data_IF_930383626055
#
_entry.id   IF_930383626055
#
_cell.length_a   1.000
_cell.length_b   1.000
_cell.length_c   1.000
_cell.angle_alpha   90.00
_cell.angle_beta   90.00
_cell.angle_gamma   90.00
#
_symmetry.space_group_name_H-M   'P 1'
#
loop_
_entity.id
_entity.type
_entity.pdbx_description
1 polymer ?
#
# COMPACT_ATOMS: atom_id res chain seq x y z
N UNK A 1 -7.13 -6.56 -11.62
CA UNK A 1 -7.08 -7.76 -11.95
C UNK A 1 -8.42 -8.87 -11.32
N UNK A 2 -8.01 -10.38 -11.52
CA UNK A 2 -9.00 -10.96 -11.22
C UNK A 2 -8.34 -12.31 -10.67
N UNK A 3 -9.55 -12.36 -9.76
CA UNK A 3 -8.66 -13.98 -8.61
C UNK A 3 -9.96 -14.59 -8.77
N UNK A 4 -9.91 -15.83 -9.32
CA UNK A 4 -10.69 -17.32 -9.43
C UNK A 4 -10.44 -17.38 -8.36
N UNK A 5 -11.92 -18.64 -8.17
CA UNK A 5 -11.88 -19.46 -7.13
C UNK A 5 -11.44 -20.40 -7.15
N UNK A 6 -10.99 -20.75 -8.43
CA UNK A 6 -10.77 -22.49 -8.29
C UNK A 6 -8.96 -23.17 -8.82
N UNK A 7 -8.70 -21.79 -8.06
CA UNK A 7 -7.17 -21.97 -8.21
C UNK A 7 -6.64 -21.47 -6.72
N UNK A 8 -5.38 -22.06 -6.53
CA UNK A 8 -5.16 -21.62 -4.92
C UNK A 8 -4.49 -20.10 -4.73
N UNK A 9 -3.17 -20.15 -4.27
CA UNK A 9 -2.56 -18.60 -4.36
C UNK A 9 -2.09 -18.85 -5.82
N UNK A 10 -2.58 -16.76 -6.53
CA UNK A 10 -2.59 -16.22 -7.44
C UNK A 10 -1.66 -15.22 -7.00
N UNK A 11 -0.62 -15.04 -8.13
CA UNK A 11 0.15 -14.14 -7.87
C UNK A 11 -0.41 -12.72 -8.72
N UNK A 12 -0.01 -11.61 -7.61
CA UNK A 12 -0.73 -10.00 -8.38
C UNK A 12 0.47 -9.61 -9.12
N UNK A 13 1.51 -9.95 -9.46
CA UNK A 13 2.66 -9.33 -10.31
C UNK A 13 3.34 -7.97 -9.47
N UNK A 14 2.74 -8.14 -8.68
CA UNK A 14 2.80 -6.65 -7.32
C UNK A 14 4.56 -7.21 -6.29
N UNK A 15 5.33 -6.64 -6.41
CA UNK A 15 6.11 -6.72 -5.56
C UNK A 15 5.95 -5.74 -4.38
N UNK A 16 6.20 -6.48 -2.89
CA UNK A 16 6.07 -5.88 -2.12
C UNK A 16 7.59 -5.39 -1.10
N UNK A 17 7.38 -4.30 -0.71
CA UNK A 17 8.64 -3.89 0.08
C UNK A 17 8.59 -3.80 1.86
N UNK A 18 9.13 -3.56 2.63
CA UNK A 18 8.63 -3.48 4.17
C UNK A 18 8.38 -1.56 3.97
N UNK A 19 7.70 -1.05 4.57
CA UNK A 19 7.39 0.18 4.81
C UNK A 19 6.10 0.59 3.82
N UNK A 20 5.81 -0.22 3.00
CA UNK A 20 4.46 0.00 2.18
C UNK A 20 3.53 0.03 2.41
N UNK A 21 2.38 1.12 2.32
CA UNK A 21 1.03 0.70 2.85
C UNK A 21 0.53 0.52 1.31
N UNK A 22 -0.04 -0.97 1.24
CA UNK A 22 -1.25 -1.45 0.53
C UNK A 22 -2.20 -1.06 0.73
N UNK A 23 -3.43 -0.65 -0.42
CA UNK A 23 -4.51 -0.54 0.00
C UNK A 23 -5.43 -1.90 -1.11
N UNK A 24 -6.27 -2.45 -0.62
CA UNK A 24 -6.84 -3.24 -1.55
C UNK A 24 -8.78 -3.22 -1.61
N UNK A 25 -9.06 -3.32 -2.63
CA UNK A 25 -10.18 -2.78 -2.90
C UNK A 25 -10.87 -3.92 -4.07
N UNK A 26 -11.70 -4.90 -3.38
CA UNK A 26 -12.25 -6.41 -3.98
C UNK A 26 -13.86 -6.16 -4.30
N UNK A 27 -14.49 -6.86 -5.40
CA UNK A 27 -16.40 -6.86 -5.63
C UNK A 27 -16.00 -8.54 -6.24
N UNK A 28 -17.20 -8.50 -6.10
CA UNK A 28 -17.48 -9.99 -6.72
C UNK A 28 -18.21 -11.04 -6.13
N UNK A 29 -18.40 -12.42 -6.60
CA UNK A 29 -19.04 -13.60 -6.12
C UNK A 29 -18.10 -14.93 -6.44
N UNK A 30 -17.89 -15.56 -5.70
CA UNK A 30 -17.77 -16.99 -5.49
C UNK A 30 -18.54 -17.84 -4.74
N UNK A 31 -18.19 -19.00 -4.96
CA UNK A 31 -18.42 -20.13 -3.88
C UNK A 31 -17.72 -21.32 -4.34
N UNK A 32 -17.64 -22.08 -2.81
CA UNK A 32 -17.11 -22.99 -2.57
C UNK A 32 -17.82 -24.54 -2.53
N UNK A 33 -18.81 -24.09 -2.66
CA UNK A 33 -19.84 -25.07 -3.25
C UNK A 33 -21.23 -24.50 -3.57
N UNK A 34 -20.88 -24.41 -5.15
CA UNK A 34 -22.21 -23.49 -5.85
C UNK A 34 -23.25 -24.68 -6.00
N UNK A 35 -22.85 -26.04 -5.94
CA UNK A 35 -24.35 -27.21 -5.73
C UNK A 35 -25.31 -26.79 -4.95
N UNK A 36 -24.90 -26.22 -3.73
CA UNK A 36 -25.53 -26.17 -2.62
C UNK A 36 -25.92 -24.58 -2.50
N UNK A 37 -25.75 -23.88 -3.24
CA UNK A 37 -25.73 -22.68 -3.58
C UNK A 37 -25.65 -21.29 -2.63
N UNK A 38 -24.21 -22.19 -1.87
CA UNK A 38 -23.45 -21.13 -1.21
C UNK A 38 -22.67 -20.20 -1.42
N UNK A 39 -22.82 -18.83 -1.37
CA UNK A 39 -22.36 -17.84 -2.50
C UNK A 39 -22.32 -16.39 -1.42
N UNK A 40 -20.77 -15.64 -1.57
CA UNK A 40 -20.11 -14.85 -0.85
C UNK A 40 -19.57 -14.07 -1.60
N UNK A 41 -19.19 -12.79 -1.07
CA UNK A 41 -18.70 -11.67 -1.46
C UNK A 41 -17.42 -11.71 -0.84
N UNK A 42 -16.29 -10.60 -1.31
CA UNK A 42 -14.62 -11.16 -0.52
C UNK A 42 -14.84 -11.08 0.81
N UNK A 43 -15.75 -10.83 1.42
CA UNK A 43 -15.64 -10.90 3.29
C UNK A 43 -15.93 -12.26 3.52
N UNK A 44 -15.97 -13.18 2.80
CA UNK A 44 -16.69 -14.80 3.25
C UNK A 44 -17.93 -15.09 4.08
N UNK A 45 -17.93 -16.23 4.81
CA UNK A 45 -19.30 -16.18 5.22
C UNK A 45 -18.95 -16.12 6.69
N UNK A 46 -20.03 -15.62 7.01
CA UNK A 46 -19.80 -15.28 8.60
C UNK A 46 -19.96 -16.46 9.42
N UNK A 47 -18.84 -16.19 10.42
CA UNK A 47 -19.06 -17.06 11.31
C UNK A 47 -18.33 -18.55 11.27
N UNK A 48 -17.74 -18.65 9.83
CA UNK A 48 -17.17 -19.93 9.77
C UNK A 48 -15.77 -19.88 9.80
N UNK A 49 -15.10 -20.32 10.09
CA UNK A 49 -13.40 -20.62 10.40
C UNK A 49 -12.94 -21.00 8.62
N UNK A 50 -12.05 -20.51 8.22
CA UNK A 50 -11.43 -21.02 6.89
C UNK A 50 -10.96 -22.39 7.33
N UNK A 51 -10.71 -23.19 6.41
CA UNK A 51 -10.02 -24.73 6.47
C UNK A 51 -8.50 -24.28 5.58
N UNK A 52 -8.20 -23.56 5.34
CA UNK A 52 -6.67 -23.28 4.42
C UNK A 52 -6.27 -22.32 5.45
N UNK A 53 -6.97 -21.25 6.04
CA UNK A 53 -6.54 -20.66 6.95
C UNK A 53 -7.67 -20.48 7.87
N UNK A 54 -7.47 -20.90 8.89
CA UNK A 54 -7.84 -20.88 10.49
C UNK A 54 -8.54 -19.82 10.74
N UNK A 55 -7.74 -18.60 10.72
CA UNK A 55 -7.87 -17.67 11.40
C UNK A 55 -8.90 -16.35 10.14
N UNK A 56 -8.68 -16.97 9.45
CA UNK A 56 -9.86 -16.14 8.24
C UNK A 56 -11.18 -16.80 8.34
N UNK A 57 -12.49 -15.68 7.28
CA UNK A 57 -13.40 -16.17 7.35
C UNK A 57 -13.34 -17.08 6.29
N UNK A 58 -14.15 -18.44 6.18
CA UNK A 58 -14.50 -19.42 4.98
C UNK A 58 -15.06 -18.51 4.30
N UNK A 59 -14.40 -18.99 2.92
CA UNK A 59 -14.87 -18.40 1.29
C UNK A 59 -14.26 -16.81 1.57
N UNK A 60 -13.74 -16.30 2.47
CA UNK A 60 -13.54 -14.61 2.34
C UNK A 60 -11.80 -15.02 1.45
N UNK A 61 -11.68 -13.48 0.60
CA UNK A 61 -10.70 -13.54 -0.16
C UNK A 61 -9.28 -12.81 1.27
N UNK A 62 -8.39 -13.65 0.47
CA UNK A 62 -6.96 -13.39 1.44
C UNK A 62 -5.77 -13.20 0.61
N UNK A 63 -5.15 -12.40 1.16
CA UNK A 63 -3.72 -12.48 0.92
C UNK A 63 -2.39 -12.48 1.37
N UNK A 64 -1.68 -13.13 1.14
CA UNK A 64 -0.31 -12.89 1.60
C UNK A 64 0.60 -12.38 1.17
N UNK A 65 1.65 -11.82 1.89
CA UNK A 65 3.04 -11.38 0.98
C UNK A 65 4.50 -12.09 1.18
N UNK A 66 4.88 -12.70 -0.05
CA UNK A 66 5.73 -13.71 -0.14
C UNK A 66 5.31 -14.89 0.83
N UNK A 67 6.38 -15.56 1.73
CA UNK A 67 5.61 -16.58 2.57
C UNK A 67 5.68 -16.01 3.98
N UNK A 68 5.25 -14.64 4.37
CA UNK A 68 4.31 -13.99 5.29
C UNK A 68 2.94 -14.51 5.16
N UNK A 69 2.51 -14.37 6.84
CA UNK A 69 1.16 -14.45 7.74
C UNK A 69 0.24 -13.93 6.74
N UNK A 70 -1.21 -14.70 6.32
CA UNK A 70 -2.01 -14.58 5.47
C UNK A 70 -2.78 -13.48 6.12
N UNK A 71 -3.46 -12.93 5.81
CA UNK A 71 -4.40 -11.59 6.01
C UNK A 71 -5.99 -11.70 5.52
N UNK A 72 -6.84 -11.35 6.24
CA UNK A 72 -8.26 -11.28 5.49
C UNK A 72 -8.05 -9.87 4.59
N UNK A 73 -8.88 -9.89 3.16
CA UNK A 73 -8.59 -8.54 2.71
C UNK A 73 -10.28 -8.09 2.82
N UNK A 74 -11.00 -9.08 2.39
CA UNK A 74 -12.94 -8.60 2.29
C UNK A 74 -12.90 -7.64 1.74
N UNK A 75 -14.42 -6.53 1.46
CA UNK A 75 -14.55 -5.71 0.73
C UNK A 75 -13.40 -4.59 0.42
N UNK A 76 -12.74 -3.99 1.42
CA UNK A 76 -11.31 -3.30 1.48
C UNK A 76 -10.55 -3.58 2.61
N UNK A 77 -9.45 -2.97 2.61
CA UNK A 77 -8.15 -3.60 3.43
C UNK A 77 -7.39 -2.79 2.83
N UNK A 78 -6.40 -2.43 4.35
CA UNK A 78 -5.18 -1.68 3.77
C UNK A 78 -4.53 -2.30 4.98
N UNK A 79 -3.25 -2.48 4.35
CA UNK A 79 -2.04 -3.35 5.22
C UNK A 79 -0.80 -2.83 5.27
N UNK A 80 -0.08 -2.06 6.23
CA UNK A 80 1.10 -1.95 6.20
C UNK A 80 2.45 -3.32 6.24
N UNK A 81 2.54 -2.80 5.53
CA UNK A 81 4.14 -4.32 5.09
C UNK A 81 5.27 -4.02 5.61
N UNK A 82 5.21 -5.39 6.51
CA UNK A 82 6.39 -5.45 7.20
C UNK A 82 7.37 -6.60 6.69
N UNK A 83 6.40 -7.64 6.01
CA UNK A 83 6.86 -8.64 4.81
C UNK A 83 7.93 -7.79 3.63
N UNK A 84 8.66 -8.76 2.85
CA UNK A 84 9.09 -8.48 1.53
C UNK A 84 8.50 -9.67 0.59
N UNK A 85 8.39 -9.23 -0.78
CA UNK A 85 7.81 -10.65 -1.37
C UNK A 85 6.61 -10.13 -2.12
N UNK A 86 6.37 -11.03 -3.39
CA UNK A 86 5.18 -11.15 -3.71
C UNK A 86 3.86 -11.11 -3.14
N UNK A 87 2.92 -9.87 -3.93
CA UNK A 87 1.60 -10.15 -2.79
C UNK A 87 1.07 -11.64 -3.88
N UNK A 88 0.51 -12.16 -3.08
CA UNK A 88 -0.44 -13.27 -3.84
C UNK A 88 -2.14 -13.61 -3.06
N UNK A 89 -3.41 -13.75 -3.23
CA UNK A 89 -4.54 -13.54 -3.43
C UNK A 89 -5.11 -15.16 -3.69
N UNK A 90 -5.86 -15.70 -2.56
CA UNK A 90 -6.51 -16.55 -3.02
C UNK A 90 -8.17 -16.44 -2.14
N UNK A 91 -9.17 -17.44 -2.15
CA UNK A 91 -10.29 -17.84 -1.76
C UNK A 91 -10.06 -19.07 -0.45
N UNK A 92 -10.23 -18.56 0.62
CA UNK A 92 -10.46 -19.26 2.05
C UNK A 92 -10.91 -20.93 1.92
N UNK A 93 -10.42 -21.49 0.86
CA UNK A 93 -10.69 -22.84 0.82
C UNK A 93 -10.34 -24.17 0.79
N UNK A 94 -9.67 -25.55 1.24
CA UNK A 94 -8.94 -25.77 0.78
C UNK A 94 -8.25 -26.00 -0.42
N UNK A 95 -6.86 -25.80 -0.80
CA UNK A 95 -6.19 -25.48 -2.00
C UNK A 95 -6.26 -27.09 -2.75
N UNK A 96 -6.19 -28.43 -2.15
CA UNK A 96 -6.94 -29.84 -2.58
C UNK A 96 -7.85 -29.63 -3.24
N UNK A 97 -9.09 -28.77 -3.03
CA UNK A 97 -10.53 -29.22 -3.59
C UNK A 97 -10.47 -27.43 -4.17
N UNK A 98 -10.21 -26.61 -4.24
CA UNK A 98 -10.87 -25.39 -5.12
C UNK A 98 -11.19 -26.02 -6.46
N UNK A 99 -10.74 -26.86 -7.01
CA UNK A 99 -11.37 -27.13 -8.50
C UNK A 99 -12.77 -26.92 -8.83
N UNK A 100 -13.10 -27.69 -7.77
CA UNK A 100 -15.10 -27.55 -7.61
C UNK A 100 -15.91 -26.28 -7.14
N UNK A 101 -14.69 -25.14 -7.24
CA UNK A 101 -15.40 -23.76 -6.53
C UNK A 101 -15.77 -22.92 -8.31
N UNK A 102 -16.75 -21.89 -7.54
CA UNK A 102 -17.25 -21.47 -8.92
C UNK A 102 -17.13 -19.63 -8.51
N UNK A 103 -16.93 -18.80 -9.79
CA UNK A 103 -17.13 -17.71 -9.74
C UNK A 103 -15.53 -16.87 -9.32
N UNK A 104 -15.49 -16.02 -9.08
CA UNK A 104 -14.55 -14.91 -9.10
C UNK A 104 -14.52 -13.37 -8.29
N UNK A 105 -13.62 -12.74 -7.88
CA UNK A 105 -13.28 -12.03 -7.32
C UNK A 105 -12.35 -10.64 -8.31
N UNK A 106 -12.72 -9.09 -8.64
CA UNK A 106 -12.06 -8.32 -9.07
C UNK A 106 -11.33 -7.49 -7.65
N UNK A 107 -10.31 -7.27 -8.34
CA UNK A 107 -9.10 -7.27 -6.75
C UNK A 107 -8.82 -5.83 -7.61
N UNK A 108 -8.67 -4.06 -6.96
CA UNK A 108 -7.94 -3.51 -7.39
C UNK A 108 -7.04 -3.11 -6.30
N UNK A 109 -5.69 -3.14 -6.42
CA UNK A 109 -4.55 -3.03 -5.89
C UNK A 109 -3.67 -1.19 -5.76
N UNK A 110 -3.65 -0.76 -4.68
CA UNK A 110 -3.04 0.99 -4.65
C UNK A 110 -1.93 0.59 -3.68
N UNK A 111 -0.62 0.79 -4.49
CA UNK A 111 0.61 0.90 -3.23
C UNK A 111 0.89 2.25 -3.38
N UNK A 112 0.68 2.25 -1.63
CA UNK A 112 1.19 4.28 -1.38
C UNK A 112 2.93 3.93 -0.39
N UNK A 113 4.48 4.08 -1.56
CA UNK A 113 5.68 4.32 -0.65
C UNK A 113 5.46 5.29 0.41
N UNK A 114 6.59 4.74 1.35
CA UNK A 114 6.93 6.08 2.17
C UNK A 114 7.26 7.26 1.55
N UNK A 115 6.92 8.06 1.66
CA UNK A 115 7.15 9.21 0.85
C UNK A 115 8.59 10.05 1.59
N UNK A 116 9.80 9.90 0.62
CA UNK A 116 11.17 10.12 0.85
C UNK A 116 11.14 11.42 1.29
N UNK A 117 11.20 11.66 2.84
CA UNK A 117 11.45 13.39 3.25
C UNK A 117 12.78 13.58 2.18
N UNK A 118 13.01 14.32 1.08
CA UNK A 118 14.40 14.84 1.10
C UNK A 118 14.38 15.30 2.06
N UNK A 119 16.35 15.12 2.94
CA UNK A 119 16.81 15.26 4.00
C UNK A 119 17.39 16.91 3.21
N UNK A 120 16.82 18.07 3.48
CA UNK A 120 17.26 19.18 3.05
C UNK A 120 18.62 19.34 3.53
N UNK A 121 19.66 19.01 2.46
CA UNK A 121 21.00 19.23 3.43
C UNK A 121 21.06 21.04 3.18
N UNK A 122 21.56 21.24 4.35
CA UNK A 122 21.51 22.62 4.75
C UNK A 122 22.68 22.94 4.35
N UNK A 123 22.59 24.16 2.94
CA UNK A 123 23.95 24.61 2.68
C UNK A 123 24.47 25.21 3.68
N UNK A 124 25.70 25.69 4.32
CA UNK A 124 26.32 26.61 5.17
C UNK A 124 25.86 28.05 4.59
N UNK A 125 25.64 28.72 5.94
CA UNK A 125 25.06 30.06 5.88
C UNK A 125 26.24 30.71 5.69
N UNK A 126 26.54 31.19 4.27
CA UNK A 126 27.71 32.03 3.64
C UNK A 126 27.18 33.65 4.51
N UNK A 127 28.25 33.65 5.57
CA UNK A 127 28.43 35.04 6.57
C UNK A 127 28.59 36.12 5.67
N UNK A 128 27.20 36.72 5.94
CA UNK A 128 26.73 38.08 5.85
C UNK A 128 27.56 38.72 6.76
N UNK A 129 28.34 39.92 6.03
CA UNK A 129 28.90 40.79 6.06
C UNK A 129 28.44 42.37 6.25
N UNK A 130 28.38 42.98 7.71
CA UNK A 130 27.65 44.33 7.22
C UNK A 130 28.24 44.87 6.55
N UNK A 131 27.54 45.92 5.85
CA UNK A 131 28.22 46.97 4.57
C UNK A 131 27.79 48.12 5.55
N UNK A 132 28.82 48.55 6.31
CA UNK A 132 28.87 49.80 7.10
C UNK A 132 28.81 51.22 5.90
N UNK A 133 27.33 51.97 6.05
CA UNK A 133 27.12 53.35 5.14
C UNK A 133 28.61 53.89 5.95
N UNK A 134 29.12 54.71 5.32
CA UNK A 134 30.12 56.28 5.29
C UNK A 134 29.29 57.00 4.88
N UNK A 135 29.37 58.05 5.39
CA UNK A 135 29.07 59.58 5.23
C UNK A 135 29.71 60.32 4.22
N UNK A 136 29.23 60.81 2.89
CA UNK A 136 30.61 61.85 2.45
C UNK A 136 30.48 63.13 3.40
N UNK A 137 32.05 63.52 3.39
CA UNK A 137 32.63 64.78 3.83
C UNK A 137 32.71 65.82 3.03
N UNK A 138 32.22 66.71 4.11
CA UNK A 138 32.32 67.96 3.78
C UNK A 138 33.43 68.82 2.84
N UNK A 139 33.61 69.39 1.56
CA UNK A 139 34.64 70.21 1.21
C UNK A 139 34.72 71.40 1.51
N UNK A 140 35.76 72.07 1.75
CA UNK A 140 36.33 73.48 2.37
C UNK A 140 36.51 73.93 0.88
N UNK A 141 35.86 75.45 0.85
CA UNK A 141 36.68 76.89 0.51
C UNK A 141 37.13 76.59 -1.17
N UNK A 142 36.76 78.49 -1.63
CA UNK A 142 38.37 79.33 -1.06
C UNK A 142 37.54 80.53 -1.29
N UNK A 143 38.58 81.79 -0.73
CA UNK A 143 37.97 83.01 -0.73
C UNK A 143 38.73 83.80 -2.04
N UNK A 144 37.93 85.35 -2.00
CA UNK A 144 38.33 86.44 -2.77
C UNK A 144 37.40 86.98 -3.61
N UNK A 145 37.13 87.98 -3.28
CA UNK A 145 37.92 89.34 -3.26
C UNK A 145 37.98 89.96 -4.89
N UNK A 146 37.92 91.58 -4.98
CA UNK A 146 38.00 92.26 -4.40
C UNK A 146 36.58 93.31 -3.74
#
# INVERSE_FOLDING_TARGET
MTIQANQPWQASGIQVTPGVTIKILALGKWSQAPALNVWSGPEGLPNGSGKEVPWINSNALMGKIGEGKPFEIGTDCEVHATGNGELYLAINDPFDWVKDNSGSMQVTIYLQEASSSLTATSFPEERSTPSTFSTPLATPAPVGLP
#
